data_IF_707849524706
#
_entry.id   IF_707849524706
#
_cell.length_a   1.000
_cell.length_b   1.000
_cell.length_c   1.000
_cell.angle_alpha   90.00
_cell.angle_beta   90.00
_cell.angle_gamma   90.00
#
_symmetry.space_group_name_H-M   'P 1'
#
loop_
_entity.id
_entity.type
_entity.pdbx_description
1 polymer ?
#
# COMPACT_ATOMS: atom_id res chain seq x y z
N UNK A 1 -21.96 -8.71 15.89
CA UNK A 1 -20.87 -7.56 15.92
C UNK A 1 -21.39 -6.67 14.83
N UNK A 2 -21.66 -5.82 15.51
CA UNK A 2 -23.10 -4.26 14.20
C UNK A 2 -21.29 -4.07 13.87
N UNK A 3 -20.92 -4.30 12.81
CA UNK A 3 -20.15 -3.76 11.75
C UNK A 3 -20.83 -2.56 11.49
N UNK A 4 -20.72 -1.42 12.44
CA UNK A 4 -20.90 0.12 11.89
C UNK A 4 -20.29 0.13 10.07
N UNK A 5 -21.14 0.26 9.45
CA UNK A 5 -20.08 0.59 7.99
C UNK A 5 -19.46 2.14 8.60
N UNK A 6 -17.79 1.81 8.21
CA UNK A 6 -17.13 3.05 8.71
C UNK A 6 -17.74 5.05 7.58
N UNK A 7 -17.86 5.75 7.97
CA UNK A 7 -18.33 6.55 7.46
C UNK A 7 -17.52 6.58 6.18
N UNK A 8 -18.75 7.20 5.20
CA UNK A 8 -18.29 7.59 3.67
C UNK A 8 -17.11 8.46 3.44
N UNK A 9 -16.45 9.51 3.91
CA UNK A 9 -15.97 10.63 4.35
C UNK A 9 -14.58 9.50 4.84
N UNK A 10 -14.75 8.95 5.83
CA UNK A 10 -13.65 7.85 6.31
C UNK A 10 -12.77 7.38 5.28
N UNK A 11 -13.60 6.08 4.89
CA UNK A 11 -13.41 5.35 3.75
C UNK A 11 -12.36 6.04 2.27
N UNK A 12 -13.53 7.21 1.91
CA UNK A 12 -12.76 7.40 0.99
C UNK A 12 -11.15 8.17 1.40
N UNK A 13 -10.93 8.46 2.76
CA UNK A 13 -9.82 9.39 2.98
C UNK A 13 -8.60 8.06 3.00
N UNK A 14 -8.97 6.92 3.43
CA UNK A 14 -8.70 5.99 3.32
C UNK A 14 -8.29 5.16 2.38
N UNK A 15 -9.20 5.11 1.11
CA UNK A 15 -9.30 4.29 -0.42
C UNK A 15 -7.90 5.41 -1.14
N UNK A 16 -7.70 6.85 -0.73
CA UNK A 16 -6.67 7.47 -1.38
C UNK A 16 -5.42 7.70 -0.60
N UNK A 17 -5.20 7.14 0.89
CA UNK A 17 -4.07 7.29 1.16
C UNK A 17 -3.81 5.59 0.25
N UNK A 18 -4.54 4.46 0.30
CA UNK A 18 -3.86 3.38 0.18
C UNK A 18 -3.86 3.60 -1.21
N UNK A 19 -4.72 4.13 -2.44
CA UNK A 19 -4.43 4.26 -3.83
C UNK A 19 -2.65 5.10 -3.63
N UNK A 20 -2.24 6.16 -3.06
CA UNK A 20 -1.04 6.52 -3.17
C UNK A 20 0.08 6.02 -3.11
N UNK A 21 -0.31 4.97 -1.56
CA UNK A 21 1.04 4.07 -1.59
C UNK A 21 0.85 2.73 -3.09
N UNK A 22 -0.22 2.30 -3.25
CA UNK A 22 -0.07 1.77 -4.23
C UNK A 22 0.81 2.18 -5.46
N UNK A 23 0.71 3.62 -6.13
CA UNK A 23 1.10 4.54 -6.98
C UNK A 23 2.58 4.96 -6.90
N UNK A 24 3.49 4.98 -5.59
CA UNK A 24 4.35 4.84 -4.96
C UNK A 24 5.27 3.84 -5.22
N UNK A 25 4.59 2.54 -5.06
CA UNK A 25 4.82 0.99 -5.45
C UNK A 25 5.16 0.99 -6.98
N UNK A 26 4.40 1.45 -7.76
CA UNK A 26 4.71 0.82 -8.82
C UNK A 26 5.37 2.14 -9.62
N UNK A 27 5.86 2.99 -9.13
CA UNK A 27 6.58 4.01 -9.61
C UNK A 27 8.11 3.76 -9.22
N UNK A 28 8.37 3.80 -8.08
CA UNK A 28 9.54 2.26 -7.80
C UNK A 28 9.64 1.31 -8.29
N UNK A 29 8.69 0.41 -8.53
CA UNK A 29 8.96 -0.68 -9.35
C UNK A 29 9.58 -0.65 -10.71
N UNK A 30 8.86 -0.20 -11.28
CA UNK A 30 8.73 0.70 -12.76
C UNK A 30 10.36 1.11 -12.72
N UNK A 31 10.94 1.57 -11.90
CA UNK A 31 12.56 2.46 -11.94
C UNK A 31 13.18 1.45 -11.09
N UNK A 32 12.98 0.36 -10.73
CA UNK A 32 13.90 -0.66 -11.02
C UNK A 32 13.80 -1.66 -12.12
N UNK A 33 12.33 -1.92 -12.64
CA UNK A 33 12.63 -2.52 -13.94
C UNK A 33 13.32 -1.90 -15.14
N UNK A 34 13.33 -0.13 -15.13
CA UNK A 34 13.78 0.51 -16.14
C UNK A 34 15.56 0.22 -15.84
N UNK A 35 15.97 0.34 -14.48
CA UNK A 35 17.36 0.05 -14.51
C UNK A 35 18.08 -0.92 -14.66
N UNK A 36 17.32 -2.27 -14.45
CA UNK A 36 17.85 -3.16 -14.63
C UNK A 36 18.03 -4.04 -16.43
N UNK A 37 19.12 -3.30 -16.61
CA UNK A 37 19.52 -4.15 -18.00
C UNK A 37 20.04 -5.28 -17.93
N UNK A 38 20.10 -5.99 -17.05
CA UNK A 38 20.29 -7.36 -17.21
C UNK A 38 20.23 -8.31 -15.57
N UNK A 39 19.09 -8.14 -15.09
CA UNK A 39 18.88 -9.47 -13.78
C UNK A 39 17.74 -10.49 -14.14
N UNK A 40 18.51 -11.31 -13.52
CA UNK A 40 17.58 -13.03 -13.66
C UNK A 40 16.25 -12.65 -12.89
N UNK A 41 15.25 -13.70 -13.29
CA UNK A 41 13.71 -13.47 -12.83
C UNK A 41 13.70 -13.70 -11.08
N UNK A 42 15.03 -14.27 -10.39
CA UNK A 42 14.63 -14.38 -9.11
C UNK A 42 15.05 -13.22 -8.93
N UNK A 43 16.04 -12.31 -9.00
CA UNK A 43 16.01 -10.93 -8.15
C UNK A 43 15.03 -10.07 -8.52
N UNK A 44 14.10 -10.73 -9.12
CA UNK A 44 12.75 -9.69 -9.64
C UNK A 44 11.88 -9.46 -8.22
N UNK A 45 12.06 -11.14 -7.90
CA UNK A 45 10.72 -11.92 -6.92
C UNK A 45 11.47 -10.87 -5.76
N UNK A 46 12.90 -11.05 -5.25
CA UNK A 46 13.32 -10.41 -4.16
C UNK A 46 12.76 -8.74 -4.37
N UNK A 47 13.46 -8.28 -5.26
CA UNK A 47 13.15 -7.03 -5.64
C UNK A 47 11.67 -6.76 -4.83
N UNK A 48 10.52 -7.25 -5.57
CA UNK A 48 9.05 -7.08 -5.00
C UNK A 48 8.84 -7.02 -3.68
N UNK A 49 9.27 -8.05 -3.36
CA UNK A 49 9.28 -8.07 -1.38
C UNK A 49 10.21 -6.80 -0.86
N UNK A 50 10.77 -6.18 -1.05
CA UNK A 50 11.78 -5.45 -0.70
C UNK A 50 11.05 -3.85 -1.19
N UNK A 51 10.48 -3.76 -2.05
CA UNK A 51 9.32 -2.75 -2.10
C UNK A 51 8.57 -2.45 -1.51
N UNK A 52 7.58 -4.20 -1.22
CA UNK A 52 6.34 -3.99 -0.54
C UNK A 52 7.09 -3.84 1.11
N UNK A 53 7.99 -3.98 1.70
CA UNK A 53 8.35 -3.96 2.92
C UNK A 53 8.86 -2.10 3.15
N UNK A 54 9.20 -1.54 2.48
CA UNK A 54 8.97 -0.37 1.88
C UNK A 54 7.72 0.35 1.88
N UNK A 55 6.64 -0.51 1.82
CA UNK A 55 4.83 0.42 1.60
C UNK A 55 4.90 0.75 3.02
N UNK A 56 5.16 -0.19 3.84
CA UNK A 56 4.88 0.31 5.45
C UNK A 56 5.71 1.67 5.90
N UNK A 57 6.30 2.01 5.42
CA UNK A 57 7.68 2.99 5.67
C UNK A 57 7.06 4.15 4.85
N UNK A 58 5.74 4.32 3.71
CA UNK A 58 5.51 5.58 3.18
C UNK A 58 4.87 6.26 4.36
N UNK A 59 4.76 7.77 4.22
CA UNK A 59 4.04 8.45 4.90
C UNK A 59 2.79 8.43 4.35
N UNK A 60 1.79 8.29 4.84
CA UNK A 60 0.30 7.92 4.60
C UNK A 60 -0.39 8.96 5.47
N UNK A 61 0.11 9.71 6.08
CA UNK A 61 -0.43 10.91 6.59
C UNK A 61 -0.79 12.23 6.07
N UNK A 62 0.30 12.83 4.96
CA UNK A 62 -0.41 13.43 4.42
C UNK A 62 -1.22 13.52 3.01
N UNK A 63 -1.81 11.97 2.92
CA UNK A 63 -2.27 12.26 2.29
C UNK A 63 -4.28 12.15 2.53
N UNK A 64 -3.64 12.10 4.05
CA UNK A 64 -5.41 11.88 5.18
C UNK A 64 -5.67 13.32 5.09
N UNK A 65 -4.74 14.05 5.79
CA UNK A 65 -4.71 15.47 5.78
C UNK A 65 -5.58 16.22 5.29
N UNK A 66 -5.32 15.97 3.58
CA UNK A 66 -6.28 16.77 2.79
C UNK A 66 -7.45 16.67 2.69
N UNK A 67 -8.54 15.21 3.82
CA UNK A 67 -9.87 15.23 4.07
C UNK A 67 -10.65 16.42 4.70
N UNK A 68 -9.98 17.01 5.69
CA UNK A 68 -10.64 18.13 6.84
C UNK A 68 -11.10 16.76 7.80
N UNK A 69 -10.77 15.50 8.02
CA UNK A 69 -11.40 15.11 9.02
C UNK A 69 -10.93 15.36 10.68
N UNK A 70 -11.42 14.79 11.55
CA UNK A 70 -11.47 14.83 12.80
C UNK A 70 -10.11 13.95 13.08
N UNK A 71 -9.41 14.28 14.19
CA UNK A 71 -8.73 13.40 14.76
C UNK A 71 -8.59 11.81 14.81
N UNK A 72 -9.66 11.45 15.62
CA UNK A 72 -10.11 9.90 15.57
C UNK A 72 -11.03 9.52 13.91
N UNK A 73 -11.25 10.32 13.27
CA UNK A 73 -11.40 10.10 11.74
C UNK A 73 -10.42 9.96 10.86
N UNK A 74 -9.03 10.38 11.17
CA UNK A 74 -8.14 10.68 10.54
C UNK A 74 -7.27 8.80 10.97
N UNK A 75 -7.10 8.75 12.10
CA UNK A 75 -7.04 7.86 12.78
C UNK A 75 -7.24 6.31 12.17
N UNK A 76 -8.60 6.40 12.05
CA UNK A 76 -9.54 5.79 11.63
C UNK A 76 -9.24 5.30 9.85
N UNK A 77 -9.12 6.01 9.25
CA UNK A 77 -8.51 6.38 7.97
C UNK A 77 -7.45 5.59 7.58
N UNK A 78 -5.83 6.31 8.79
CA UNK A 78 -5.33 5.62 8.81
C UNK A 78 -5.31 3.96 9.02
N UNK A 79 -5.89 3.64 10.00
CA UNK A 79 -5.31 2.24 10.30
C UNK A 79 -6.50 1.38 9.15
N UNK A 80 -7.48 1.90 8.62
CA UNK A 80 -8.16 1.13 7.20
C UNK A 80 -7.06 1.56 5.89
N UNK A 81 -6.62 2.73 5.87
CA UNK A 81 -5.28 2.40 4.77
C UNK A 81 -4.41 1.32 4.78
N UNK A 82 -4.20 1.30 6.35
CA UNK A 82 -2.97 -0.03 6.57
C UNK A 82 -3.31 -1.16 6.41
N UNK A 83 -5.10 -1.41 7.12
CA UNK A 83 -5.57 -3.28 6.87
C UNK A 83 -5.22 -3.54 5.37
N UNK A 84 -5.88 -2.82 4.11
CA UNK A 84 -5.98 -2.92 2.97
C UNK A 84 -4.64 -2.72 2.60
N UNK A 85 -3.70 -2.32 2.91
CA UNK A 85 -2.12 -2.28 2.80
C UNK A 85 -1.45 -3.89 2.66
N UNK A 86 -1.59 -3.82 3.91
CA UNK A 86 -1.43 -5.12 4.29
C UNK A 86 -2.10 -6.50 4.04
N UNK A 87 -3.22 -6.53 3.68
CA UNK A 87 -3.89 -7.37 2.71
C UNK A 87 -3.29 -7.35 1.49
N UNK A 88 -2.90 -6.65 0.70
CA UNK A 88 -2.29 -6.24 -0.52
C UNK A 88 -0.92 -6.56 -0.48
N UNK A 89 -0.20 -6.69 0.43
CA UNK A 89 1.48 -7.12 0.73
C UNK A 89 1.17 -8.91 0.87
N UNK A 90 0.09 -8.93 1.41
CA UNK A 90 -0.17 -10.93 1.80
C UNK A 90 -0.25 -11.16 0.26
N UNK A 91 -0.93 -10.68 -0.16
CA UNK A 91 -1.59 -11.82 -1.73
C UNK A 91 -0.80 -11.43 -2.33
N UNK A 92 0.21 -10.64 -2.54
CA UNK A 92 1.22 -10.57 -3.91
C UNK A 92 2.63 -10.74 -3.24
N UNK A 93 2.70 -11.45 -1.73
CA UNK A 93 3.82 -12.17 -1.22
C UNK A 93 3.62 -13.29 -1.20
N UNK A 94 2.30 -14.09 -1.25
CA UNK A 94 1.85 -15.26 -1.76
C UNK A 94 1.89 -15.27 -3.36
N UNK A 95 1.53 -14.82 -3.89
CA UNK A 95 1.96 -14.85 -5.58
C UNK A 95 3.17 -14.93 -6.02
N UNK A 96 4.34 -14.03 -5.59
CA UNK A 96 5.84 -14.37 -5.55
C UNK A 96 6.17 -15.36 -5.22
N UNK A 97 5.80 -16.29 -4.20
CA UNK A 97 6.02 -17.34 -3.49
C UNK A 97 5.85 -18.52 -4.57
N UNK A 98 4.18 -18.41 -4.93
CA UNK A 98 3.93 -19.57 -5.63
C UNK A 98 4.46 -19.80 -6.76
N UNK A 99 5.59 -20.97 -7.16
CA UNK A 99 6.40 -21.68 -8.53
C UNK A 99 5.01 -21.91 -9.39
N UNK A 100 5.45 -21.39 -10.99
CA UNK A 100 4.66 -22.20 -12.21
C UNK A 100 5.25 -23.60 -11.85
#
# INVERSE_FOLDING_TARGET
>A
MVVLADPPHVRIAAEAAYARAMEALAADLATYLASAEHYPAENGRQAVVLFLERLAELPLQPFIEGFALTGEEADQAMSLALDCIGQSVQLIHAAALVRP
#
